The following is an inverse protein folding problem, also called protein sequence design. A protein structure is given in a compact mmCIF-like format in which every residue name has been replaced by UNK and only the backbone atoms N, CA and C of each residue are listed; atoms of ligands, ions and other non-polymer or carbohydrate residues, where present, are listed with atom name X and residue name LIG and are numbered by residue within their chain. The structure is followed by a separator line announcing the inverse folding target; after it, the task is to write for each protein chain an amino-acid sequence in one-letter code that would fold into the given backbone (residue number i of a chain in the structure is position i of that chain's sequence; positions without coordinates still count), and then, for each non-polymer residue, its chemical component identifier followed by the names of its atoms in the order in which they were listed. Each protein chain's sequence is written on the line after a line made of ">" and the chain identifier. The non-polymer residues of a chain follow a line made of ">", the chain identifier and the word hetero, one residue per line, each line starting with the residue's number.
data_IF_172231968170
#
_entry.id   IF_172231968170
#
_cell.length_a   1.000
_cell.length_b   1.000
_cell.length_c   1.000
_cell.angle_alpha   90.00
_cell.angle_beta   90.00
_cell.angle_gamma   90.00
#
_symmetry.space_group_name_H-M   'P 1'
#
loop_
_entity.id
_entity.type
_entity.pdbx_description
1 polymer ?
#
# COMPACT_ATOMS: atom_id res chain seq x y z
N UNK A 1 -58.70 -16.59 19.37
CA UNK A 1 -57.39 -17.46 19.90
C UNK A 1 -56.35 -16.65 18.75
N UNK A 2 -55.74 -15.30 17.92
CA UNK A 2 -54.73 -15.41 17.10
C UNK A 2 -53.52 -16.25 17.17
N UNK A 3 -53.12 -17.16 16.97
CA UNK A 3 -52.05 -17.54 17.23
C UNK A 3 -50.71 -16.77 15.97
N UNK A 4 -49.99 -15.42 16.97
CA UNK A 4 -49.01 -15.13 15.52
C UNK A 4 -47.71 -15.77 15.27
N UNK A 5 -47.25 -15.33 14.18
CA UNK A 5 -46.31 -16.07 13.78
C UNK A 5 -45.24 -16.20 14.18
N UNK A 6 -44.28 -17.04 14.89
CA UNK A 6 -42.92 -17.00 15.76
C UNK A 6 -41.86 -16.54 14.09
N UNK A 7 -41.23 -15.23 14.34
CA UNK A 7 -40.51 -14.33 13.51
C UNK A 7 -39.23 -15.29 13.99
N UNK A 8 -38.88 -16.01 12.89
CA UNK A 8 -37.13 -16.65 12.99
C UNK A 8 -36.32 -15.82 11.94
N UNK A 9 -35.89 -14.92 13.74
CA UNK A 9 -35.09 -14.22 13.18
C UNK A 9 -33.64 -15.05 12.65
N UNK A 10 -33.15 -14.72 12.11
CA UNK A 10 -31.80 -14.92 11.94
C UNK A 10 -30.99 -14.84 12.89
N UNK A 11 -29.44 -15.27 13.05
CA UNK A 11 -28.60 -15.25 14.24
C UNK A 11 -27.85 -13.53 13.13
N UNK A 12 -27.43 -13.09 13.84
CA UNK A 12 -27.32 -12.15 13.45
C UNK A 12 -25.35 -12.32 12.63
N UNK A 13 -25.40 -11.56 11.52
CA UNK A 13 -23.99 -12.00 10.94
C UNK A 13 -22.62 -12.34 11.87
N UNK A 14 -21.45 -12.81 12.00
CA UNK A 14 -20.30 -13.04 13.07
C UNK A 14 -19.89 -11.52 12.48
N UNK A 15 -19.73 -10.67 13.64
CA UNK A 15 -18.83 -9.65 13.75
C UNK A 15 -17.33 -9.87 12.66
N UNK A 16 -17.18 -8.97 11.64
CA UNK A 16 -16.02 -9.37 10.69
C UNK A 16 -14.58 -9.93 11.57
N UNK A 17 -14.36 -10.93 11.10
CA UNK A 17 -12.81 -11.23 11.77
C UNK A 17 -11.83 -10.01 11.66
N UNK A 18 -11.19 -9.94 13.28
CA UNK A 18 -10.23 -8.66 13.68
C UNK A 18 -9.42 -9.01 12.28
N UNK A 19 -9.39 -8.27 11.00
CA UNK A 19 -8.37 -8.50 10.07
C UNK A 19 -7.17 -7.69 11.00
N UNK A 20 -6.20 -8.15 11.12
CA UNK A 20 -4.86 -7.40 11.33
C UNK A 20 -3.95 -6.55 9.83
N UNK A 21 -4.10 -5.47 9.89
CA UNK A 21 -3.60 -4.69 9.06
C UNK A 21 -2.07 -4.67 9.05
N UNK A 22 -1.14 -5.28 8.07
CA UNK A 22 0.79 -5.29 8.14
C UNK A 22 0.78 -4.11 6.91
N UNK A 23 1.92 -2.64 7.70
CA UNK A 23 2.08 -1.88 6.54
C UNK A 23 3.44 -2.80 6.64
N UNK A 24 4.05 -2.89 5.10
CA UNK A 24 5.70 -3.10 4.97
C UNK A 24 5.64 -1.71 3.72
N UNK A 25 6.88 -0.70 4.80
CA UNK A 25 7.08 0.79 3.94
C UNK A 25 8.57 0.09 3.25
N UNK A 26 8.59 0.13 1.71
CA UNK A 26 10.15 -0.48 1.19
C UNK A 26 10.43 1.13 0.72
N UNK A 27 11.64 1.03 0.77
CA UNK A 27 12.76 1.96 0.51
C UNK A 27 13.22 1.70 -0.97
N UNK A 28 12.28 1.66 -1.80
CA UNK A 28 13.12 1.77 -3.31
C UNK A 28 14.21 0.58 -3.70
N UNK A 29 14.90 -0.40 -2.88
CA UNK A 29 16.13 -0.66 -2.97
C UNK A 29 15.92 -2.05 -3.48
N UNK A 30 16.62 -2.68 -3.71
CA UNK A 30 16.88 -4.38 -3.78
C UNK A 30 17.01 -4.90 -2.72
N UNK A 31 17.92 -4.39 -1.36
CA UNK A 31 17.84 -5.09 0.17
C UNK A 31 16.57 -5.04 0.44
N UNK A 32 15.29 -4.95 -0.12
CA UNK A 32 13.97 -5.19 0.49
C UNK A 32 13.11 -6.34 0.47
N UNK A 33 13.92 -7.41 -0.12
CA UNK A 33 13.70 -9.00 -0.26
C UNK A 33 13.43 -9.21 1.11
N UNK A 34 14.38 -9.06 2.06
CA UNK A 34 14.61 -10.18 3.10
C UNK A 34 13.63 -9.18 3.77
N UNK A 35 13.00 -8.19 3.98
CA UNK A 35 11.95 -7.23 4.77
C UNK A 35 10.65 -7.79 4.18
N UNK A 36 10.26 -8.10 3.37
CA UNK A 36 9.23 -8.69 2.74
C UNK A 36 8.92 -10.30 3.16
N UNK A 37 10.12 -11.04 2.64
CA UNK A 37 10.29 -12.59 2.82
C UNK A 37 9.98 -12.35 4.96
N UNK A 38 11.01 -11.98 5.68
CA UNK A 38 10.85 -12.28 7.18
C UNK A 38 9.36 -11.13 7.60
N UNK A 39 8.58 -10.02 6.81
CA UNK A 39 7.12 -9.92 7.64
C UNK A 39 6.20 -11.08 6.59
N UNK A 40 6.05 -11.57 6.09
CA UNK A 40 5.40 -12.73 5.43
C UNK A 40 5.69 -14.09 6.09
N UNK A 41 7.01 -14.39 6.71
CA UNK A 41 7.30 -15.33 7.63
C UNK A 41 7.02 -15.40 9.05
N UNK A 42 6.83 -14.23 9.34
CA UNK A 42 5.93 -13.66 10.69
C UNK A 42 4.66 -13.68 10.56
N UNK A 43 3.98 -13.31 9.60
CA UNK A 43 2.37 -12.44 10.15
C UNK A 43 2.03 -13.43 8.82
N UNK A 44 2.11 -14.02 8.02
CA UNK A 44 1.23 -14.68 7.33
C UNK A 44 0.92 -15.70 8.13
N UNK A 45 1.22 -16.77 9.19
CA UNK A 45 0.78 -17.95 9.48
C UNK A 45 -0.31 -17.64 10.63
N UNK A 46 0.07 -16.12 10.96
CA UNK A 46 -1.17 -15.83 11.93
C UNK A 46 -3.01 -16.46 11.23
N UNK A 47 -3.14 -15.67 9.99
CA UNK A 47 -4.49 -16.37 9.75
C UNK A 47 -4.84 -14.75 9.74
N UNK A 48 -5.86 -14.63 8.74
CA UNK A 48 -6.71 -13.62 8.69
C UNK A 48 -5.99 -11.93 8.54
N UNK A 49 -4.42 -11.99 7.87
CA UNK A 49 -4.03 -10.51 7.86
C UNK A 49 -3.82 -10.08 7.10
N UNK A 50 -4.54 -8.90 6.63
CA UNK A 50 -4.21 -8.07 5.63
C UNK A 50 -2.83 -6.95 5.23
N UNK A 51 -2.18 -6.90 4.08
CA UNK A 51 -0.78 -6.57 3.89
C UNK A 51 -0.83 -5.64 3.26
N UNK A 52 -0.35 -4.52 3.50
CA UNK A 52 0.25 -3.45 2.08
C UNK A 52 1.30 -2.85 2.05
N UNK A 53 1.91 -3.25 0.90
CA UNK A 53 2.73 -2.65 0.45
C UNK A 53 3.02 -1.52 0.09
N UNK A 54 3.78 -0.70 1.02
CA UNK A 54 4.14 1.20 0.91
C UNK A 54 5.11 1.38 0.19
N UNK A 55 4.94 2.05 -0.77
CA UNK A 55 6.18 3.14 -1.16
C UNK A 55 5.93 4.61 -0.98
N UNK A 56 6.92 5.15 -1.01
CA UNK A 56 6.84 6.73 -1.12
C UNK A 56 7.60 7.07 -1.58
N UNK A 57 7.32 7.84 -3.24
CA UNK A 57 8.10 9.03 -3.63
C UNK A 57 8.21 10.26 -3.36
N UNK A 58 9.34 11.02 -3.74
CA UNK A 58 9.43 12.28 -3.15
C UNK A 58 8.59 13.33 -4.20
N UNK A 59 7.85 14.52 -3.63
CA UNK A 59 6.78 15.54 -4.29
C UNK A 59 7.37 15.63 -5.77
N UNK A 60 6.46 15.50 -6.82
CA UNK A 60 6.60 16.08 -8.09
C UNK A 60 7.04 17.82 -8.37
N UNK A 61 8.45 18.22 -8.00
CA UNK A 61 8.15 19.60 -7.89
C UNK A 61 8.51 19.82 -9.67
N UNK A 62 9.72 19.30 -10.62
CA UNK A 62 9.78 19.63 -11.60
C UNK A 62 9.57 18.18 -12.68
N UNK A 63 10.12 18.49 -13.88
CA UNK A 63 9.45 17.29 -14.81
C UNK A 63 11.17 17.42 -15.73
N UNK A 64 12.06 16.42 -15.41
CA UNK A 64 12.90 16.29 -15.74
C UNK A 64 13.08 16.10 -17.42
N UNK A 65 14.12 17.16 -18.14
CA UNK A 65 13.98 16.88 -19.48
C UNK A 65 15.01 16.03 -20.25
N UNK A 66 15.18 15.66 -21.33
CA UNK A 66 16.50 14.86 -21.97
C UNK A 66 18.03 15.97 -22.02
N UNK A 67 17.66 16.88 -22.25
CA UNK A 67 18.69 17.41 -22.09
C UNK A 67 19.42 18.35 -20.67
N UNK A 68 18.66 17.26 -19.50
CA UNK A 68 19.77 17.02 -18.44
C UNK A 68 19.23 18.63 -17.33
N UNK A 69 18.37 19.41 -17.82
CA UNK A 69 17.60 20.21 -17.04
C UNK A 69 16.42 19.64 -16.46
N UNK A 70 15.49 20.47 -15.29
CA UNK A 70 14.46 20.04 -15.12
C UNK A 70 13.47 21.20 -15.23
N UNK A 71 12.47 21.30 -15.46
CA UNK A 71 11.49 22.18 -15.63
C UNK A 71 9.96 22.31 -14.79
N UNK A 72 10.46 23.35 -13.62
CA UNK A 72 9.03 23.31 -12.50
C UNK A 72 7.73 23.06 -13.37
N UNK A 73 7.37 22.06 -12.60
CA UNK A 73 5.86 21.94 -12.94
C UNK A 73 4.51 22.81 -13.45
N UNK A 74 4.57 24.16 -12.73
CA UNK A 74 4.03 24.98 -12.95
C UNK A 74 4.66 25.50 -14.45
N UNK A 75 5.34 25.36 -15.34
CA UNK A 75 5.66 26.15 -16.37
C UNK A 75 5.66 24.77 -17.84
N UNK A 76 5.37 23.71 -17.10
CA UNK A 76 5.38 22.48 -17.92
C UNK A 76 3.61 22.09 -18.07
N UNK A 77 2.94 22.07 -18.89
CA UNK A 77 1.96 21.67 -19.69
C UNK A 77 1.44 20.17 -18.65
N UNK A 78 0.16 20.63 -18.55
CA UNK A 78 -0.80 19.86 -17.40
C UNK A 78 -0.72 18.41 -18.01
N UNK A 79 -1.10 17.67 -19.17
CA UNK A 79 -0.59 16.58 -20.19
C UNK A 79 0.35 15.95 -19.77
N UNK A 80 1.46 16.57 -19.88
CA UNK A 80 2.69 16.33 -19.35
C UNK A 80 3.25 15.71 -18.19
N UNK A 81 2.75 17.12 -17.20
CA UNK A 81 2.53 16.49 -15.76
C UNK A 81 2.10 15.61 -15.57
N UNK A 82 1.24 15.53 -16.00
CA UNK A 82 0.13 13.79 -15.89
C UNK A 82 0.79 12.73 -16.36
N UNK A 83 1.26 12.49 -17.58
CA UNK A 83 2.17 11.55 -17.98
C UNK A 83 3.45 11.37 -17.41
N UNK A 84 4.11 12.61 -16.53
CA UNK A 84 4.80 12.29 -15.96
C UNK A 84 4.80 11.54 -14.20
N UNK A 85 3.35 12.42 -14.01
CA UNK A 85 2.90 11.38 -12.76
C UNK A 85 2.69 9.82 -12.86
N UNK A 86 2.07 9.65 -14.22
CA UNK A 86 1.55 8.14 -14.57
C UNK A 86 3.14 7.09 -15.11
N UNK A 87 4.11 8.09 -14.88
CA UNK A 87 5.89 7.03 -15.39
C UNK A 87 5.95 6.63 -14.08
N UNK A 88 6.14 7.52 -12.89
CA UNK A 88 6.38 7.61 -12.04
C UNK A 88 6.15 6.49 -11.34
N UNK A 89 4.26 6.67 -11.29
CA UNK A 89 3.37 5.49 -10.86
C UNK A 89 4.00 4.16 -11.26
N UNK A 90 3.77 3.80 -12.70
CA UNK A 90 4.17 2.67 -13.46
C UNK A 90 5.91 2.18 -13.13
N UNK A 91 6.97 3.13 -12.71
CA UNK A 91 8.00 2.59 -12.07
C UNK A 91 8.49 1.93 -11.06
N UNK A 92 7.56 2.97 -10.06
CA UNK A 92 6.65 2.42 -8.21
C UNK A 92 5.98 1.20 -8.34
N UNK A 93 5.07 0.75 -9.16
CA UNK A 93 4.24 -0.41 -9.52
C UNK A 93 5.13 -1.34 -10.02
N UNK A 94 6.15 -1.47 -11.06
CA UNK A 94 7.14 -2.30 -11.62
C UNK A 94 8.58 -2.40 -10.37
N UNK A 95 8.79 -1.60 -9.79
CA UNK A 95 9.73 -1.51 -8.57
C UNK A 95 9.09 -3.16 -7.82
N UNK A 96 8.29 -2.46 -7.39
CA UNK A 96 7.21 -3.25 -6.19
C UNK A 96 6.62 -4.61 -7.02
N UNK A 97 6.33 -5.08 -8.52
CA UNK A 97 5.62 -6.32 -8.93
C UNK A 97 6.74 -7.57 -8.60
N UNK A 98 7.70 -7.86 -8.03
CA UNK A 98 8.65 -8.73 -7.75
C UNK A 98 8.02 -8.97 -5.84
N UNK A 99 7.88 -8.28 -5.51
CA UNK A 99 7.04 -8.29 -4.08
C UNK A 99 5.89 -8.64 -3.60
N UNK A 100 5.37 -8.39 -5.21
CA UNK A 100 3.51 -8.80 -4.77
C UNK A 100 3.65 -10.03 -5.56
N UNK A 101 4.48 -10.67 -6.07
CA UNK A 101 4.75 -11.92 -6.71
C UNK A 101 5.15 -12.65 -5.49
N UNK A 102 5.46 -12.31 -4.26
CA UNK A 102 5.79 -13.32 -3.07
C UNK A 102 4.90 -13.37 -2.42
N UNK A 103 4.37 -12.40 -2.04
CA UNK A 103 2.58 -12.76 -1.48
C UNK A 103 1.69 -13.22 -2.09
N UNK A 104 1.66 -13.85 -3.85
CA UNK A 104 0.78 -14.26 -4.46
C UNK A 104 1.43 -15.72 -4.72
N UNK A 105 2.47 -16.18 -4.12
CA UNK A 105 3.29 -17.51 -4.11
C UNK A 105 3.23 -17.86 -2.47
N UNK A 106 2.53 -16.93 -1.45
CA UNK A 106 2.18 -17.28 -0.11
C UNK A 106 0.32 -18.08 -0.10
N UNK A 107 -0.32 -16.93 -1.30
CA UNK A 107 -1.83 -17.21 -0.92
C UNK A 107 -2.26 -15.78 -0.42
N UNK A 108 -1.33 -14.93 0.33
CA UNK A 108 -1.44 -13.85 0.98
C UNK A 108 -2.32 -12.48 -0.21
N UNK A 109 -2.91 -12.06 0.29
CA UNK A 109 -3.42 -11.17 -0.25
C UNK A 109 -2.95 -9.49 -0.21
N UNK A 110 -2.34 -8.88 -0.62
CA UNK A 110 -1.58 -7.17 -0.63
C UNK A 110 -2.19 -6.78 -1.53
N UNK A 111 -2.09 -5.65 -0.87
CA UNK A 111 -2.76 -4.13 -1.22
C UNK A 111 -1.13 -3.22 -1.60
N UNK A 112 -1.30 -2.73 -2.77
CA UNK A 112 -0.03 -1.51 -3.18
C UNK A 112 0.05 -0.15 -2.87
N UNK A 113 0.28 0.24 -2.08
CA UNK A 113 0.33 1.72 -1.70
C UNK A 113 1.40 2.70 -2.33
N UNK A 114 1.20 3.70 -3.67
CA UNK A 114 2.05 4.63 -3.55
C UNK A 114 1.93 6.26 -2.89
N UNK A 115 2.46 6.86 -1.89
CA UNK A 115 2.36 7.69 -1.47
C UNK A 115 3.12 8.94 -1.96
N UNK A 116 3.18 10.22 -2.66
CA UNK A 116 3.60 11.28 -2.68
C UNK A 116 3.94 12.15 -1.51
N UNK A 117 5.18 12.18 -1.04
CA UNK A 117 5.44 13.01 0.49
C UNK A 117 7.18 13.22 0.01
N UNK A 118 7.81 14.45 0.18
CA UNK A 118 8.76 14.60 0.74
C UNK A 118 9.43 14.31 2.24
N UNK A 119 8.84 14.00 3.39
CA UNK A 119 8.58 13.42 4.76
C UNK A 119 8.34 11.94 4.44
N UNK A 120 9.03 10.63 4.24
CA UNK A 120 8.60 9.87 4.52
C UNK A 120 8.33 9.37 5.55
N UNK A 121 9.03 9.49 6.38
CA UNK A 121 8.55 9.16 8.07
C UNK A 121 7.18 9.91 8.50
N UNK A 122 6.63 10.93 8.40
CA UNK A 122 5.65 11.46 8.41
C UNK A 122 4.38 11.17 7.48
N UNK A 123 4.69 10.86 6.12
CA UNK A 123 4.35 9.90 5.75
C UNK A 123 3.42 8.51 6.12
N UNK A 124 4.48 7.98 6.24
CA UNK A 124 4.19 6.83 7.22
C UNK A 124 3.45 6.48 8.20
N UNK A 125 3.49 7.78 9.54
CA UNK A 125 2.67 7.71 10.49
C UNK A 125 1.57 7.98 10.27
N UNK A 126 0.99 9.14 9.09
CA UNK A 126 -0.43 9.59 8.86
C UNK A 126 -0.62 8.33 8.49
N UNK A 127 -0.60 7.69 7.43
CA UNK A 127 -1.21 6.18 7.00
C UNK A 127 -1.17 5.11 7.87
N UNK A 128 -0.29 5.19 8.58
CA UNK A 128 -0.81 4.03 10.18
C UNK A 128 -2.04 4.73 10.69
N UNK A 129 -1.90 5.92 11.20
CA UNK A 129 -2.91 6.56 11.91
C UNK A 129 -3.98 6.56 11.24
N UNK A 130 -4.22 6.59 9.62
CA UNK A 130 -5.56 6.98 9.40
C UNK A 130 -6.07 5.53 8.98
N UNK A 131 -5.63 3.87 8.53
CA UNK A 131 -5.74 3.03 8.44
C UNK A 131 -6.16 2.05 9.61
N UNK A 132 -5.80 2.33 11.07
CA UNK A 132 -5.89 1.56 12.00
C UNK A 132 -4.88 0.06 12.07
N UNK A 133 -3.45 0.74 11.36
CA UNK A 133 -2.26 -0.12 11.23
C UNK A 133 -2.33 -1.02 12.93
N UNK A 134 -2.35 -2.55 12.60
CA UNK A 134 -1.57 -3.08 13.97
C UNK A 134 -0.20 -3.54 13.90
N UNK A 135 0.77 -3.46 12.72
CA UNK A 135 1.82 -3.42 12.54
C UNK A 135 2.53 -3.11 11.21
N UNK A 136 3.83 -2.01 11.93
CA UNK A 136 4.51 -1.46 10.47
C UNK A 136 5.96 -2.29 10.45
N UNK A 137 6.30 -2.52 9.24
CA UNK A 137 7.47 -3.62 8.85
C UNK A 137 8.38 -2.18 8.10
N UNK A 138 9.62 -1.71 8.45
CA UNK A 138 10.39 -0.34 7.48
C UNK A 138 11.24 -1.29 7.44
N UNK A 139 11.81 -1.27 5.71
CA UNK A 139 12.83 -1.70 4.73
C UNK A 139 13.38 -1.18 3.49
#
# INVERSE_FOLDING_TARGET
>A
MSRSPDTLALPPPPPPASSQNVIVALSGSRKNKNVVTWALEKFAPEGNVGFKLLHIHPRITSVPTPMGNAIPISEVRDDVVTAYKQEILWQSEEMLDPFKKMFERRKVAVEVLVLESDNVAAAIAEEVARNSVERLVIG
#
